data_IF_815645456663
#
_entry.id   IF_815645456663
#
_cell.length_a   1.000
_cell.length_b   1.000
_cell.length_c   1.000
_cell.angle_alpha   90.00
_cell.angle_beta   90.00
_cell.angle_gamma   90.00
#
_symmetry.space_group_name_H-M   'P 1'
#
loop_
_entity.id
_entity.type
_entity.pdbx_description
1 polymer ?
#
# COMPACT_ATOMS: atom_id res chain seq x y z
N UNK A 1 13.36 -3.17 -7.24
CA UNK A 1 12.06 -4.24 -7.10
C UNK A 1 10.65 -3.77 -7.83
N UNK A 2 9.88 -4.88 -8.09
CA UNK A 2 8.48 -4.18 -8.61
C UNK A 2 7.37 -4.37 -7.45
N UNK A 3 6.39 -3.46 -7.50
CA UNK A 3 5.22 -3.53 -6.49
C UNK A 3 4.05 -3.38 -7.44
N UNK A 4 3.08 -3.34 -6.86
CA UNK A 4 1.75 -3.51 -7.90
C UNK A 4 0.54 -2.49 -6.76
N UNK A 5 -0.27 -1.76 -7.66
CA UNK A 5 -1.45 -1.00 -6.93
C UNK A 5 -2.97 -1.12 -7.95
N UNK A 6 -3.56 -1.66 -7.36
CA UNK A 6 -4.86 -1.71 -7.52
C UNK A 6 -6.15 -0.67 -7.34
N UNK A 7 -6.67 -0.09 -7.68
CA UNK A 7 -7.56 0.91 -7.40
C UNK A 7 -8.36 1.03 -8.24
N UNK A 8 -9.63 1.70 -8.12
CA UNK A 8 -10.63 2.36 -8.94
C UNK A 8 -10.47 2.64 -10.38
N UNK A 9 -11.09 2.63 -11.44
CA UNK A 9 -10.67 3.26 -12.16
C UNK A 9 -10.51 5.10 -12.10
N UNK A 10 -11.88 5.16 -11.46
CA UNK A 10 -11.96 6.94 -11.25
C UNK A 10 -11.35 7.37 -10.41
N UNK A 11 -10.46 7.09 -9.63
CA UNK A 11 -9.48 6.80 -8.37
C UNK A 11 -7.81 6.94 -9.23
N UNK A 12 -7.47 6.24 -10.28
CA UNK A 12 -6.49 6.47 -11.24
C UNK A 12 -5.69 7.54 -11.24
N UNK A 13 -6.08 8.91 -11.14
CA UNK A 13 -5.76 10.26 -11.32
C UNK A 13 -4.78 10.40 -9.84
N UNK A 14 -5.32 10.22 -8.79
CA UNK A 14 -5.34 10.54 -7.46
C UNK A 14 -4.42 9.30 -7.15
N UNK A 15 -4.32 7.92 -7.88
CA UNK A 15 -3.80 6.67 -7.32
C UNK A 15 -2.41 7.32 -6.03
N UNK A 16 -1.52 7.87 -6.78
CA UNK A 16 -0.42 8.25 -5.29
C UNK A 16 -0.27 9.41 -4.76
N UNK A 17 -1.27 9.87 -4.71
CA UNK A 17 -1.35 11.72 -3.63
C UNK A 17 -1.63 10.93 -2.38
N UNK A 18 -1.60 9.87 -1.69
CA UNK A 18 -1.72 9.25 -0.28
C UNK A 18 -2.90 9.83 0.71
N UNK A 19 -3.79 10.32 -0.53
CA UNK A 19 -4.89 11.34 -0.11
C UNK A 19 -6.09 10.27 1.16
N UNK A 20 -6.16 9.44 0.07
CA UNK A 20 -7.19 8.55 0.76
C UNK A 20 -7.10 7.86 2.01
N UNK A 21 -5.79 7.55 2.02
CA UNK A 21 -4.70 6.96 3.82
C UNK A 21 -4.93 8.22 4.52
N UNK A 22 -4.42 9.26 4.26
CA UNK A 22 -4.37 10.27 4.94
C UNK A 22 -5.86 10.74 5.47
N UNK A 23 -6.91 10.71 4.78
CA UNK A 23 -8.19 10.79 5.62
C UNK A 23 -8.65 9.73 6.36
N UNK A 24 -8.47 8.74 6.19
CA UNK A 24 -9.50 7.71 6.67
C UNK A 24 -8.33 6.22 7.44
N UNK A 25 -7.19 6.99 7.46
CA UNK A 25 -5.68 5.85 8.05
C UNK A 25 -5.93 4.79 7.38
N UNK A 26 -5.14 4.06 7.74
CA UNK A 26 -4.91 2.58 7.27
C UNK A 26 -4.20 1.98 8.61
N UNK A 27 -3.50 0.62 8.22
CA UNK A 27 -2.84 -0.65 9.35
C UNK A 27 -1.62 0.45 9.66
N UNK A 28 -0.68 0.90 8.79
CA UNK A 28 0.53 1.74 8.71
C UNK A 28 0.21 2.98 8.90
N UNK A 29 -0.62 3.53 9.04
CA UNK A 29 -0.86 5.19 9.15
C UNK A 29 -2.08 5.63 9.62
N UNK A 30 -1.70 6.54 11.15
CA UNK A 30 -3.01 7.25 11.46
C UNK A 30 -3.24 8.43 10.33
N UNK A 31 -4.98 8.71 11.06
CA UNK A 31 -5.65 9.76 9.98
C UNK A 31 -4.78 10.99 10.22
N UNK A 32 -4.56 11.88 9.42
CA UNK A 32 -3.82 13.02 8.65
C UNK A 32 -2.41 12.81 8.13
N UNK A 33 -1.97 11.18 7.93
CA UNK A 33 -0.66 10.80 7.46
C UNK A 33 -0.76 10.49 6.21
N UNK A 34 -0.55 11.37 5.26
CA UNK A 34 -0.44 10.91 3.41
C UNK A 34 0.60 9.09 3.77
N UNK A 35 -0.36 8.42 2.79
CA UNK A 35 0.69 6.95 2.83
C UNK A 35 -0.14 6.00 1.49
N UNK A 36 0.63 5.63 0.41
CA UNK A 36 0.22 4.68 -0.58
C UNK A 36 0.69 3.59 -0.36
N UNK A 37 -0.10 2.83 -0.59
CA UNK A 37 -0.28 1.32 -0.12
C UNK A 37 -0.14 0.48 -1.84
N UNK A 38 0.87 -0.45 -1.74
CA UNK A 38 1.29 -1.31 -2.59
C UNK A 38 1.20 -2.51 -2.14
N UNK A 39 1.83 -3.20 -2.83
CA UNK A 39 1.95 -4.72 -3.04
C UNK A 39 3.22 -5.94 -3.71
N UNK A 40 4.17 -6.88 -3.79
CA UNK A 40 4.71 -7.14 -4.11
C UNK A 40 4.57 -7.62 -5.34
N UNK A 41 3.14 -7.83 -5.05
CA UNK A 41 2.22 -8.96 -6.17
C UNK A 41 1.44 -8.38 -6.61
N UNK A 42 0.45 -8.68 -8.23
CA UNK A 42 -0.30 -8.12 -8.81
C UNK A 42 -1.72 -9.44 -8.04
N UNK A 43 -1.36 -10.85 -7.35
CA UNK A 43 -2.45 -11.02 -6.68
C UNK A 43 -2.55 -10.65 -5.87
N UNK A 44 -1.33 -10.22 -4.60
CA UNK A 44 -1.42 -10.15 -3.45
C UNK A 44 -2.60 -8.34 -3.60
N UNK A 45 -1.79 -7.37 -4.47
CA UNK A 45 -3.02 -6.39 -4.71
C UNK A 45 -4.15 -6.50 -4.73
N UNK A 46 -4.60 -7.52 -5.74
CA UNK A 46 -6.29 -8.32 -6.00
C UNK A 46 -6.72 -8.18 -4.51
N UNK A 47 -6.08 -9.48 -4.03
CA UNK A 47 -6.21 -9.78 -2.33
C UNK A 47 -6.31 -8.44 -1.23
N UNK A 48 -5.29 -7.65 -1.49
CA UNK A 48 -5.54 -6.57 -0.43
C UNK A 48 -7.01 -5.41 -0.42
N UNK A 49 -7.05 -5.43 -2.02
CA UNK A 49 -8.41 -4.60 -2.12
C UNK A 49 -9.31 -5.37 -2.16
N UNK A 50 -9.60 -6.32 -2.01
CA UNK A 50 -10.36 -7.28 -1.84
C UNK A 50 -11.28 -7.95 -1.21
N UNK A 51 -10.15 -7.65 0.25
CA UNK A 51 -10.95 -7.55 1.52
C UNK A 51 -11.49 -6.07 1.65
N UNK A 52 -11.03 -5.36 1.48
CA UNK A 52 -11.75 -3.62 2.28
C UNK A 52 -12.78 -3.54 0.83
N UNK A 53 -13.19 -4.53 -0.54
CA UNK A 53 -14.61 -4.67 -1.14
C UNK A 53 -15.44 -5.14 -0.57
N UNK A 54 -17.11 -4.80 -0.72
CA UNK A 54 -18.34 -5.78 -0.54
C UNK A 54 -18.59 -5.55 -1.31
N UNK A 55 -19.49 -7.00 -1.75
CA UNK A 55 -20.78 -7.14 -2.79
C UNK A 55 -20.23 -6.45 -4.21
N UNK A 56 -21.10 -5.55 -4.47
CA UNK A 56 -21.14 -4.31 -5.73
C UNK A 56 -19.73 -3.92 -6.23
N UNK A 57 -18.65 -3.55 -5.01
CA UNK A 57 -17.48 -3.12 -5.21
C UNK A 57 -16.54 -3.59 -6.43
N UNK A 58 -16.83 -5.59 -6.30
CA UNK A 58 -16.20 -6.52 -7.13
C UNK A 58 -16.64 -6.17 -8.72
N UNK A 59 -18.11 -5.24 -9.09
CA UNK A 59 -17.86 -5.16 -9.98
C UNK A 59 -17.94 -4.26 -10.76
N UNK A 60 -16.73 -2.84 -9.88
CA UNK A 60 -16.76 -1.81 -10.86
C UNK A 60 -15.41 -2.19 -11.34
N UNK A 61 -14.75 -0.81 -12.42
CA UNK A 61 -13.58 -0.89 -13.20
C UNK A 61 -12.82 -0.29 -11.97
N UNK A 62 -11.40 -1.10 -12.47
CA UNK A 62 -10.42 -0.93 -11.56
C UNK A 62 -8.93 -0.93 -12.86
N UNK A 63 -8.05 -0.44 -11.96
CA UNK A 63 -6.41 -0.19 -12.97
C UNK A 63 -5.48 -0.90 -12.08
N UNK A 64 -4.44 -1.61 -12.45
CA UNK A 64 -3.39 -2.33 -12.19
C UNK A 64 -2.26 -1.48 -12.48
N UNK A 65 -1.87 -0.35 -11.10
CA UNK A 65 -0.04 0.21 -11.86
C UNK A 65 1.46 -0.87 -11.42
N UNK A 66 1.98 -1.11 -12.05
CA UNK A 66 3.08 -1.74 -12.00
C UNK A 66 3.96 -0.03 -11.65
N UNK A 67 5.11 -0.78 -10.77
CA UNK A 67 5.65 0.49 -10.49
C UNK A 67 7.37 -0.30 -9.91
N UNK A 68 7.81 0.46 -10.23
CA UNK A 68 9.93 0.06 -10.33
C UNK A 68 10.26 0.78 -8.95
N UNK A 69 11.21 0.24 -8.13
CA UNK A 69 10.89 0.93 -6.76
C UNK A 69 12.81 0.41 -6.65
N UNK A 70 13.29 1.47 -6.90
CA UNK A 70 15.19 1.67 -6.90
C UNK A 70 15.45 0.94 -5.55
N UNK A 71 16.02 -0.01 -5.16
CA UNK A 71 16.83 -0.71 -3.87
C UNK A 71 17.28 0.28 -2.73
N UNK A 72 17.97 1.71 -3.67
CA UNK A 72 18.81 3.21 -2.93
C UNK A 72 17.91 3.55 -2.02
N UNK A 73 16.35 3.72 -2.38
CA UNK A 73 14.73 4.64 -1.96
C UNK A 73 14.00 3.46 -0.93
N UNK A 74 14.73 1.91 -0.70
CA UNK A 74 13.72 1.29 -0.01
C UNK A 74 14.51 0.46 1.06
N UNK A 75 13.58 0.79 2.31
CA UNK A 75 13.76 0.13 3.45
C UNK A 75 12.99 -1.18 3.78
N UNK A 76 13.39 -1.94 4.82
CA UNK A 76 12.61 -2.73 5.61
C UNK A 76 12.42 -2.83 6.64
N UNK A 77 11.31 -2.81 7.27
CA UNK A 77 10.98 -2.79 8.66
C UNK A 77 11.39 -4.09 9.46
N UNK A 78 12.11 -4.06 11.12
CA UNK A 78 12.34 -4.73 11.13
C UNK A 78 11.16 -6.02 12.12
N UNK A 79 10.89 -6.84 11.62
CA UNK A 79 9.70 -7.93 11.84
C UNK A 79 9.71 -8.10 13.55
N UNK A 80 11.07 -7.89 14.27
CA UNK A 80 11.20 -7.79 15.94
C UNK A 80 10.50 -6.73 16.45
N UNK A 81 10.40 -5.59 15.49
CA UNK A 81 9.92 -4.59 16.23
C UNK A 81 8.49 -3.99 16.30
N UNK A 82 8.08 -5.10 15.69
CA UNK A 82 6.12 -5.28 15.36
C UNK A 82 5.55 -5.52 16.43
N UNK A 83 4.29 -4.85 17.07
CA UNK A 83 3.72 -5.37 18.09
C UNK A 83 3.39 -6.84 17.93
N UNK A 84 2.82 -7.76 19.08
CA UNK A 84 2.76 -8.73 18.89
C UNK A 84 1.11 -9.34 18.26
N UNK A 85 0.45 -8.22 18.27
CA UNK A 85 -1.25 -8.15 17.60
C UNK A 85 -0.77 -7.47 15.84
N UNK A 86 0.07 -7.11 15.55
CA UNK A 86 0.51 -6.55 13.96
C UNK A 86 -0.36 -7.13 13.07
N UNK A 87 -0.72 -8.36 12.72
CA UNK A 87 -1.72 -9.29 12.12
C UNK A 87 -3.16 -9.05 12.52
N UNK A 88 -3.93 -8.45 13.39
CA UNK A 88 -5.11 -7.95 13.88
C UNK A 88 -6.25 -7.51 13.07
N UNK A 89 -7.31 -8.27 12.73
CA UNK A 89 -8.15 -7.38 11.91
C UNK A 89 -8.21 -5.94 12.27
N UNK A 90 -8.26 -5.62 13.40
CA UNK A 90 -8.51 -4.19 13.38
C UNK A 90 -6.91 -3.73 13.78
N UNK A 91 -6.20 -2.95 13.11
CA UNK A 91 -4.91 -2.66 13.24
C UNK A 91 -4.87 -2.21 14.77
N UNK A 92 -3.58 -2.57 15.41
CA UNK A 92 -3.23 -1.81 16.59
C UNK A 92 -2.64 -0.40 16.57
N UNK A 93 -2.91 0.58 17.28
CA UNK A 93 -2.27 1.80 17.31
C UNK A 93 -1.29 2.01 17.34
N UNK A 94 -0.63 1.43 17.93
CA UNK A 94 0.97 1.21 17.78
C UNK A 94 1.67 0.68 16.40
N UNK A 95 1.11 0.25 16.01
CA UNK A 95 1.62 -0.29 14.28
C UNK A 95 1.26 0.73 13.36
N UNK A 96 0.46 1.59 13.51
CA UNK A 96 0.22 2.90 12.61
C UNK A 96 1.25 4.06 13.00
N UNK A 97 1.33 4.05 14.75
CA UNK A 97 2.21 5.05 14.97
C UNK A 97 3.36 4.88 14.30
N UNK A 98 4.01 3.36 14.14
CA UNK A 98 5.61 2.65 13.35
C UNK A 98 5.39 3.31 12.17
N UNK A 99 4.37 3.17 11.43
CA UNK A 99 4.60 3.68 9.79
C UNK A 99 4.29 5.15 9.16
N UNK A 100 3.71 5.66 10.41
CA UNK A 100 3.35 7.30 10.14
C UNK A 100 4.70 7.74 11.02
N UNK A 101 5.60 7.44 12.17
CA UNK A 101 6.63 7.94 12.25
C UNK A 101 8.13 7.59 11.27
N UNK A 102 7.58 6.60 10.00
CA UNK A 102 8.91 6.05 9.07
C UNK A 102 8.80 7.31 8.34
N UNK A 103 7.27 7.87 7.50
CA UNK A 103 6.98 8.89 6.84
C UNK A 103 7.11 9.76 6.96
N UNK A 104 6.96 10.38 8.51
CA UNK A 104 7.52 11.71 9.14
C UNK A 104 9.00 11.96 9.03
N UNK A 105 9.88 10.90 9.08
CA UNK A 105 11.00 10.82 9.71
C UNK A 105 11.69 11.33 7.97
N UNK A 106 10.93 11.18 7.09
CA UNK A 106 11.58 11.12 5.45
C UNK A 106 12.73 10.19 5.54
N UNK A 107 12.76 8.98 6.03
CA UNK A 107 14.43 7.95 6.18
C UNK A 107 14.25 7.75 4.61
N UNK A 108 13.26 7.31 4.16
CA UNK A 108 13.04 6.91 2.43
C UNK A 108 11.68 6.49 2.12
N UNK A 109 11.91 6.49 0.27
CA UNK A 109 10.88 6.95 -0.42
C UNK A 109 9.37 5.49 -0.49
N UNK A 110 10.26 4.54 -0.15
CA UNK A 110 9.48 3.05 0.43
C UNK A 110 9.71 2.55 1.48
N UNK A 111 8.60 1.52 1.97
CA UNK A 111 8.92 0.56 3.19
C UNK A 111 8.28 -0.40 2.85
N UNK A 112 9.41 -1.67 2.95
CA UNK A 112 8.73 -2.92 3.01
C UNK A 112 8.42 -3.62 4.36
N UNK A 113 6.68 -3.99 4.16
CA UNK A 113 6.33 -4.25 5.84
C UNK A 113 5.43 -6.02 5.02
N UNK A 114 5.46 -6.44 6.17
CA UNK A 114 4.77 -7.90 5.97
C UNK A 114 3.05 -7.53 5.86
N UNK A 115 2.57 -8.39 4.93
CA UNK A 115 1.12 -8.52 4.77
C UNK A 115 0.58 -9.32 5.54
N UNK A 116 -0.35 -8.24 6.32
CA UNK A 116 -1.24 -8.97 7.85
C UNK A 116 -2.45 -9.70 7.11
N UNK A 117 -2.27 -10.37 5.74
CA UNK A 117 -3.38 -11.00 4.79
C UNK A 117 -2.78 -12.49 4.56
N UNK A 118 -1.33 -12.25 3.71
CA UNK A 118 -0.30 -13.26 3.18
C UNK A 118 0.48 -12.92 4.18
N UNK A 119 0.86 -13.61 5.17
CA UNK A 119 2.02 -13.43 6.29
C UNK A 119 3.50 -13.71 5.26
N UNK A 120 3.30 -14.35 4.08
CA UNK A 120 4.81 -14.86 3.46
C UNK A 120 4.98 -13.83 2.69
N UNK A 121 4.18 -12.85 2.36
CA UNK A 121 4.50 -11.70 1.44
C UNK A 121 4.65 -10.75 1.76
N UNK A 122 4.87 -9.53 0.92
CA UNK A 122 5.08 -7.75 1.57
C UNK A 122 4.25 -7.22 1.09
N UNK A 123 4.01 -5.77 1.51
CA UNK A 123 3.40 -4.78 1.15
C UNK A 123 4.29 -3.77 0.78
N UNK A 124 4.59 -2.99 -0.05
CA UNK A 124 4.98 -1.61 0.10
C UNK A 124 4.22 -0.56 0.35
N UNK A 125 5.29 0.42 1.34
CA UNK A 125 4.35 1.89 1.72
C UNK A 125 5.20 2.87 0.69
N UNK A 126 4.59 3.96 0.16
CA UNK A 126 5.16 4.90 -0.94
C UNK A 126 4.90 6.12 0.25
N UNK A 127 5.93 6.68 0.30
CA UNK A 127 5.72 8.28 1.18
C UNK A 127 5.34 9.57 0.35
N UNK A 128 4.43 9.59 -0.28
CA UNK A 128 4.14 10.49 -1.52
C UNK A 128 5.03 12.11 -1.25
N UNK A 129 5.32 12.13 -0.22
CA UNK A 129 6.25 14.05 0.18
C UNK A 129 7.56 13.35 0.11
N UNK A 130 8.13 12.26 -0.03
CA UNK A 130 9.64 12.31 0.04
C UNK A 130 10.37 12.68 -1.41
N UNK A 131 11.56 13.33 -1.35
CA UNK A 131 11.41 13.70 -2.39
C UNK A 131 12.63 12.42 -3.49
N UNK A 132 12.89 11.67 -3.15
CA UNK A 132 13.65 10.39 -3.77
C UNK A 132 12.17 9.65 -4.60
N UNK A 133 10.90 10.20 -3.58
CA UNK A 133 9.88 9.60 -4.68
C UNK A 133 10.04 9.50 -6.14
N UNK A 134 10.78 11.16 -6.41
CA UNK A 134 11.11 11.21 -8.00
C UNK A 134 11.70 9.86 -8.86
N UNK A 135 12.05 8.90 -7.93
CA UNK A 135 13.17 8.06 -8.32
C UNK A 135 11.85 6.74 -8.71
N UNK A 136 11.21 6.69 -8.41
CA UNK A 136 10.06 5.37 -8.43
C UNK A 136 9.43 6.03 -9.77
N UNK A 137 9.49 4.61 -10.66
CA UNK A 137 8.50 4.55 -11.66
C UNK A 137 7.51 4.24 -11.69
N UNK A 138 6.63 4.93 -12.09
CA UNK A 138 5.21 4.23 -12.26
C UNK A 138 4.66 4.03 -13.63
N UNK A 139 4.37 2.94 -14.05
CA UNK A 139 4.00 2.44 -14.98
C UNK A 139 2.54 2.89 -16.03
N UNK A 140 2.24 3.26 -16.78
CA UNK A 140 1.03 3.18 -17.06
C UNK A 140 0.14 2.00 -17.04
N UNK A 141 -1.25 2.48 -16.37
CA UNK A 141 -2.24 1.62 -15.74
C UNK A 141 -2.62 0.70 -16.94
N UNK A 142 -3.14 -0.80 -16.57
CA UNK A 142 -4.12 -1.54 -17.20
C UNK A 142 -5.34 -1.69 -16.78
N UNK A 143 -6.18 -1.90 -17.58
CA UNK A 143 -7.27 -2.54 -16.95
C UNK A 143 -7.57 -3.86 -16.41
N UNK A 144 -8.09 -3.68 -15.34
CA UNK A 144 -8.20 -4.75 -14.30
C UNK A 144 -9.68 -5.03 -13.79
N UNK A 145 -10.07 -6.38 -13.95
CA UNK A 145 -11.57 -6.84 -13.62
C UNK A 145 -10.98 -7.93 -12.98
N UNK A 146 -12.16 -8.46 -11.88
CA UNK A 146 -11.87 -9.32 -10.89
C UNK A 146 -13.03 -10.85 -11.70
N UNK A 147 -12.51 -11.88 -11.29
CA UNK A 147 -12.96 -13.01 -11.86
C UNK A 147 -14.58 -13.10 -11.31
N UNK A 148 -15.10 -13.50 -11.89
CA UNK A 148 -16.79 -13.59 -11.69
C UNK A 148 -16.58 -14.83 -10.20
N UNK A 149 -15.59 -15.72 -10.43
CA UNK A 149 -15.65 -16.72 -8.91
C UNK A 149 -15.28 -15.89 -7.71
N UNK A 150 -14.60 -14.98 -7.96
CA UNK A 150 -14.63 -14.03 -6.55
C UNK A 150 -15.04 -13.37 -5.46
#
# INVERSE_FOLDING_TARGET
MNAYRLVKAKHAAAAFTGEGARVYGGRWNSVGTPMVYAAQSRALAAMETLVHTSGSGRRLDYVMFEIDIPDSVLEHVDPARLPRDWQSLVPPASLQVIGSAWQMSMASAALLVPSALIHQESCVLLNPEHPDTAQIMIHYPVDFVFDERL
#
